data_IF_650793154083
#
_entry.id   IF_650793154083
#
_cell.length_a   1.000
_cell.length_b   1.000
_cell.length_c   1.000
_cell.angle_alpha   90.00
_cell.angle_beta   90.00
_cell.angle_gamma   90.00
#
_symmetry.space_group_name_H-M   'P 1'
#
loop_
_entity.id
_entity.type
_entity.pdbx_description
1 polymer ?
#
# COMPACT_ATOMS: atom_id res chain seq x y z
N UNK A 1 -3.41 -15.78 19.57
CA UNK A 1 -2.34 -15.00 18.95
C UNK A 1 -2.81 -15.77 17.68
N UNK A 2 -4.33 -15.97 16.81
CA UNK A 2 -3.89 -16.42 15.52
C UNK A 2 -4.84 -15.91 14.56
N UNK A 3 -4.84 -14.31 15.17
CA UNK A 3 -6.17 -13.77 14.38
C UNK A 3 -5.68 -13.35 12.75
N UNK A 4 -4.37 -13.46 12.33
CA UNK A 4 -4.08 -13.09 10.96
C UNK A 4 -4.12 -14.20 9.91
N UNK A 5 -3.73 -15.25 10.41
CA UNK A 5 -4.26 -16.81 9.89
C UNK A 5 -5.33 -16.89 9.41
N UNK A 6 -6.44 -17.13 10.48
CA UNK A 6 -7.86 -16.69 10.16
C UNK A 6 -7.97 -15.55 8.96
N UNK A 7 -7.78 -14.32 9.29
CA UNK A 7 -8.23 -13.25 8.45
C UNK A 7 -7.55 -13.40 6.90
N UNK A 8 -6.57 -14.23 6.96
CA UNK A 8 -6.01 -14.28 5.59
C UNK A 8 -7.11 -15.83 4.68
N UNK A 9 -7.56 -17.16 5.46
CA UNK A 9 -8.08 -17.61 5.29
C UNK A 9 -9.57 -16.92 4.84
N UNK A 10 -9.94 -16.50 5.52
CA UNK A 10 -11.69 -15.68 5.28
C UNK A 10 -11.40 -15.00 4.51
N UNK A 11 -10.86 -14.36 4.30
CA UNK A 11 -10.54 -13.63 3.22
C UNK A 11 -10.24 -14.27 1.65
N UNK A 12 -9.67 -15.51 1.61
CA UNK A 12 -9.32 -16.20 0.28
C UNK A 12 -10.35 -17.14 0.18
N UNK A 13 -11.47 -17.35 1.15
CA UNK A 13 -12.90 -17.65 1.11
C UNK A 13 -13.98 -16.78 0.35
N UNK A 14 -13.87 -15.32 0.75
CA UNK A 14 -14.67 -14.70 -0.43
C UNK A 14 -13.94 -14.60 -1.62
N UNK A 15 -12.72 -14.65 -2.26
CA UNK A 15 -12.83 -15.17 -3.51
C UNK A 15 -12.95 -16.60 -4.19
N UNK A 16 -12.97 -17.25 -3.39
CA UNK A 16 -12.82 -18.88 -3.42
C UNK A 16 -14.67 -19.34 -4.20
N UNK A 17 -14.45 -18.93 -5.51
CA UNK A 17 -16.14 -18.15 -6.33
C UNK A 17 -15.90 -17.91 -7.59
N UNK A 18 -15.39 -16.70 -7.42
CA UNK A 18 -15.44 -15.66 -8.43
C UNK A 18 -13.92 -15.87 -9.28
N UNK A 19 -12.98 -16.46 -9.07
CA UNK A 19 -11.79 -16.84 -9.75
C UNK A 19 -11.46 -18.28 -9.64
N UNK A 20 -11.13 -18.78 -10.42
CA UNK A 20 -10.05 -20.41 -10.50
C UNK A 20 -8.41 -20.23 -9.96
N UNK A 21 -8.11 -21.37 -9.83
CA UNK A 21 -6.70 -21.29 -8.83
C UNK A 21 -5.69 -20.66 -9.69
N UNK A 22 -5.79 -20.83 -11.12
CA UNK A 22 -4.87 -20.17 -11.57
C UNK A 22 -4.65 -18.05 -11.86
N UNK A 23 -6.02 -17.74 -11.64
CA UNK A 23 -6.01 -16.35 -11.70
C UNK A 23 -5.86 -15.52 -10.31
N UNK A 24 -6.26 -16.57 -9.01
CA UNK A 24 -5.39 -16.04 -7.70
C UNK A 24 -4.35 -15.44 -8.09
N UNK A 25 -3.41 -16.25 -8.69
CA UNK A 25 -1.77 -15.87 -9.14
C UNK A 25 -1.73 -14.54 -9.48
N UNK A 26 -2.56 -14.15 -10.69
CA UNK A 26 -2.86 -12.70 -11.25
C UNK A 26 -3.35 -11.66 -10.08
N UNK A 27 -4.00 -12.01 -8.86
CA UNK A 27 -4.48 -10.99 -8.00
C UNK A 27 -3.36 -10.98 -7.39
N UNK A 28 -2.95 -12.15 -6.53
CA UNK A 28 -2.01 -12.01 -5.15
C UNK A 28 -0.66 -11.14 -5.49
N UNK A 29 -0.01 -11.88 -6.67
CA UNK A 29 1.11 -10.80 -6.90
C UNK A 29 1.10 -9.24 -7.22
N UNK A 30 -0.05 -8.86 -7.93
CA UNK A 30 -0.24 -7.09 -7.96
C UNK A 30 -0.41 -6.90 -6.50
N UNK A 31 -1.07 -7.62 -5.13
CA UNK A 31 -1.82 -6.79 -3.96
C UNK A 31 -0.37 -7.65 -3.09
N UNK A 32 0.63 -8.33 -3.26
CA UNK A 32 1.51 -8.48 -2.46
C UNK A 32 2.78 -7.64 -3.02
N UNK A 33 2.95 -6.87 -4.12
CA UNK A 33 3.58 -5.87 -4.32
C UNK A 33 3.12 -4.91 -3.73
N UNK A 34 1.92 -4.31 -3.82
CA UNK A 34 1.45 -3.43 -3.45
C UNK A 34 1.78 -3.10 -2.03
N UNK A 35 1.15 -4.10 -0.93
CA UNK A 35 1.66 -4.21 -0.18
C UNK A 35 2.90 -3.70 0.52
N UNK A 36 4.18 -4.51 -0.01
CA UNK A 36 5.29 -4.47 0.02
C UNK A 36 5.71 -2.79 -0.04
N UNK A 37 5.06 -2.56 -0.93
CA UNK A 37 5.27 -0.73 -1.48
C UNK A 37 5.14 0.13 -0.02
N UNK A 38 4.00 -0.13 0.29
CA UNK A 38 3.60 0.58 1.12
C UNK A 38 4.11 0.35 2.77
N UNK A 39 4.69 -0.91 2.91
CA UNK A 39 5.71 -1.34 4.05
C UNK A 39 6.67 -0.26 3.71
N UNK A 40 7.43 -0.09 2.56
CA UNK A 40 8.29 0.74 2.13
C UNK A 40 8.47 2.16 2.63
N UNK A 41 7.23 2.55 2.27
CA UNK A 41 6.96 3.96 2.30
C UNK A 41 5.73 4.29 3.75
N UNK A 42 6.06 3.29 4.22
CA UNK A 42 4.99 3.57 5.89
C UNK A 42 5.51 4.31 6.79
N UNK A 43 7.47 4.24 6.77
CA UNK A 43 7.92 5.28 7.95
C UNK A 43 8.01 6.22 7.56
N UNK A 44 8.09 7.01 6.13
CA UNK A 44 8.02 8.31 5.50
C UNK A 44 6.57 8.97 5.31
N UNK A 45 5.49 8.17 5.46
CA UNK A 45 4.09 8.60 5.37
C UNK A 45 3.86 9.94 6.14
N UNK A 46 3.84 10.05 7.42
CA UNK A 46 3.87 10.62 8.01
C UNK A 46 4.48 12.04 8.03
N UNK A 47 5.65 12.06 7.51
CA UNK A 47 6.99 13.04 7.05
C UNK A 47 6.78 13.89 5.74
N UNK A 48 6.39 12.60 4.82
CA UNK A 48 5.23 13.63 3.40
C UNK A 48 4.04 14.13 3.71
N UNK A 49 3.42 13.73 5.05
CA UNK A 49 2.11 14.47 4.55
C UNK A 49 2.15 15.65 5.37
N UNK A 50 3.20 15.25 6.29
CA UNK A 50 3.56 17.15 7.12
C UNK A 50 3.92 17.96 6.12
N UNK A 51 5.09 17.73 5.42
CA UNK A 51 5.81 18.70 4.52
C UNK A 51 4.40 19.01 3.21
N UNK A 52 3.72 18.23 2.59
CA UNK A 52 3.13 18.45 2.41
C UNK A 52 1.49 19.58 2.21
N UNK A 53 1.53 19.35 3.38
CA UNK A 53 0.39 20.30 4.09
C UNK A 53 1.06 21.67 4.13
N UNK A 54 2.51 21.70 4.94
CA UNK A 54 3.07 22.48 4.74
C UNK A 54 3.75 23.55 3.59
N UNK A 55 2.95 23.42 2.27
CA UNK A 55 4.04 23.37 0.82
C UNK A 55 2.74 23.51 -0.01
N UNK A 56 1.35 22.70 -0.05
CA UNK A 56 0.30 23.11 -0.96
C UNK A 56 -0.18 24.31 -1.17
N UNK A 57 0.22 25.22 -0.02
CA UNK A 57 -0.55 26.87 -0.51
C UNK A 57 0.36 27.53 -0.91
N UNK A 58 1.57 27.06 -1.63
CA UNK A 58 3.03 28.15 -1.29
C UNK A 58 3.28 28.23 -3.44
N UNK A 59 2.51 27.15 -3.92
CA UNK A 59 2.80 26.90 -4.89
C UNK A 59 3.66 26.39 -5.56
N UNK A 60 4.97 25.80 -4.68
CA UNK A 60 6.10 24.61 -5.36
C UNK A 60 5.68 23.86 -5.76
N UNK A 61 6.68 23.25 -6.76
CA UNK A 61 6.59 22.07 -7.47
C UNK A 61 7.18 21.05 -6.18
N UNK A 62 5.69 20.13 -5.92
CA UNK A 62 5.45 18.94 -5.02
C UNK A 62 6.28 18.18 -5.40
N UNK A 63 6.94 17.72 -6.41
CA UNK A 63 7.53 16.52 -6.78
C UNK A 63 8.55 16.55 -6.54
N UNK A 64 9.88 17.92 -6.57
CA UNK A 64 10.78 17.71 -5.55
C UNK A 64 10.93 17.93 -4.19
N UNK A 65 9.60 18.38 -3.91
CA UNK A 65 10.06 18.73 -2.11
C UNK A 65 9.93 16.96 -1.13
N UNK A 66 8.73 15.95 -2.24
CA UNK A 66 7.91 15.29 -1.80
C UNK A 66 8.77 13.89 -2.13
N UNK A 67 9.78 13.72 -2.94
CA UNK A 67 10.69 12.54 -3.20
C UNK A 67 11.78 12.74 -2.32
N UNK A 68 12.30 13.46 -2.15
CA UNK A 68 12.93 13.72 -1.22
C UNK A 68 12.99 13.04 0.27
N UNK A 69 11.75 13.04 0.42
CA UNK A 69 11.38 13.10 1.60
C UNK A 69 10.39 11.73 1.86
N UNK A 70 9.97 10.95 0.97
CA UNK A 70 9.68 9.07 0.88
C UNK A 70 10.88 8.64 1.06
N UNK A 71 12.29 8.93 0.88
CA UNK A 71 13.64 7.88 0.85
C UNK A 71 13.74 7.53 -0.75
#
# INVERSE_FOLDING_TARGET
>A
MAKLADLIWKNAELLRGAFKENEYRKVILPFTILRRLDCVLAPTREAVRTKHEAIKDKGYDLDKFLTRTSG
#
